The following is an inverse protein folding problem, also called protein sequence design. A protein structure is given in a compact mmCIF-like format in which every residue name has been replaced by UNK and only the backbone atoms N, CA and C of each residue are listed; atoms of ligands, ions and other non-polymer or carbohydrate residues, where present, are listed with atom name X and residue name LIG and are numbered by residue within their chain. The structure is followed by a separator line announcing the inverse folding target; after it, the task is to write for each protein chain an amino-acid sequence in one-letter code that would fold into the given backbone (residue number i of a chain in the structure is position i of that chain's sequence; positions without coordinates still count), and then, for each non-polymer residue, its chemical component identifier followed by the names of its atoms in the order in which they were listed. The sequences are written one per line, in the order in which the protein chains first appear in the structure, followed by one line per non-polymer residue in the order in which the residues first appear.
data_IF_165394869462
#
_entry.id   IF_165394869462
#
_cell.length_a   1.000
_cell.length_b   1.000
_cell.length_c   1.000
_cell.angle_alpha   90.00
_cell.angle_beta   90.00
_cell.angle_gamma   90.00
#
_symmetry.space_group_name_H-M   'P 1'
#
loop_
_entity.id
_entity.type
_entity.pdbx_description
1 polymer ?
#
# COMPACT_ATOMS: atom_id res chain seq x y z
N UNK A 1 -0.07 2.21 1.88
CA UNK A 1 0.09 0.29 2.59
C UNK A 1 -0.99 -0.43 2.85
N UNK A 2 -1.06 -1.76 2.18
CA UNK A 2 -1.60 -3.16 2.50
C UNK A 2 -1.77 -3.79 2.96
N UNK A 3 -2.08 -4.52 3.92
CA UNK A 3 -1.62 -5.60 4.64
C UNK A 3 -2.67 -6.83 3.58
N UNK A 4 -1.98 -7.67 3.16
CA UNK A 4 -2.47 -9.09 2.65
C UNK A 4 -3.26 -10.16 2.96
N UNK A 5 -4.02 -11.09 2.89
CA UNK A 5 -3.89 -12.31 3.34
C UNK A 5 -3.07 -13.07 4.12
N UNK A 6 -1.70 -12.84 3.30
CA UNK A 6 -0.47 -13.73 3.88
C UNK A 6 0.11 -12.94 4.73
N UNK A 7 -0.47 -11.62 5.12
CA UNK A 7 0.52 -11.16 6.28
C UNK A 7 1.39 -10.22 5.61
N UNK A 8 1.55 -10.24 4.48
CA UNK A 8 2.25 -9.31 3.73
C UNK A 8 2.10 -8.10 3.14
N UNK A 9 3.42 -7.13 3.05
CA UNK A 9 2.63 -5.84 3.20
C UNK A 9 2.71 -5.11 1.71
N UNK A 10 1.95 -4.64 1.04
CA UNK A 10 2.09 -3.85 -0.30
C UNK A 10 1.99 -2.19 -0.23
N UNK A 11 3.47 -1.92 -0.93
CA UNK A 11 3.51 -0.39 -0.95
C UNK A 11 2.67 0.04 -2.75
N UNK A 12 2.13 0.99 -2.62
CA UNK A 12 1.63 1.73 -4.23
C UNK A 12 1.45 3.08 -3.77
N UNK A 13 1.08 3.49 -5.02
CA UNK A 13 0.45 5.16 -5.05
C UNK A 13 -0.68 5.17 -5.87
N UNK A 14 -1.29 6.34 -5.30
CA UNK A 14 -3.02 6.64 -6.23
C UNK A 14 -3.19 7.81 -6.10
N UNK A 15 -4.12 8.34 -6.84
CA UNK A 15 -4.43 9.66 -6.97
C UNK A 15 -5.83 9.38 -5.74
N UNK A 16 -6.22 8.35 -5.57
CA UNK A 16 -7.88 7.80 -5.37
C UNK A 16 -7.69 6.32 -4.43
N UNK A 17 -7.23 6.43 -3.34
CA UNK A 17 -7.23 5.33 -2.70
C UNK A 17 -8.30 4.92 -2.70
N UNK A 18 -9.47 5.18 -2.23
CA UNK A 18 -10.89 3.92 -2.64
C UNK A 18 -11.00 3.33 -3.62
N UNK A 19 -10.73 4.18 -5.03
CA UNK A 19 -10.58 3.47 -6.08
C UNK A 19 -9.90 2.63 -6.37
N UNK A 20 -8.26 3.01 -5.64
CA UNK A 20 -7.86 1.87 -5.79
C UNK A 20 -7.93 0.17 -5.10
N UNK A 21 -8.38 0.83 -3.90
CA UNK A 21 -8.61 -0.39 -2.83
C UNK A 21 -9.91 -1.48 -3.61
N UNK A 22 -10.44 -0.44 -4.44
CA UNK A 22 -11.78 -1.19 -4.88
C UNK A 22 -11.30 -1.78 -6.62
N UNK A 23 -10.81 -1.47 -7.45
CA UNK A 23 -9.61 -2.17 -8.20
C UNK A 23 -9.07 -3.53 -8.07
N UNK A 24 -8.43 -2.80 -6.70
CA UNK A 24 -7.57 -4.47 -6.09
C UNK A 24 -8.17 -5.52 -5.71
N UNK A 25 -9.64 -5.09 -5.22
CA UNK A 25 -10.37 -6.19 -4.61
C UNK A 25 -11.60 -6.69 -5.43
N UNK A 26 -11.71 -6.21 -6.40
CA UNK A 26 -13.14 -6.75 -7.63
C UNK A 26 -12.55 -6.45 -8.96
N UNK A 27 -11.53 -6.08 -9.33
CA UNK A 27 -11.14 -6.24 -10.79
C UNK A 27 -9.83 -6.61 -11.41
N UNK A 28 -9.90 -6.65 -13.00
CA UNK A 28 -8.66 -7.08 -12.95
C UNK A 28 -7.64 -5.86 -13.40
N UNK A 29 -7.80 -4.63 -12.76
CA UNK A 29 -6.99 -3.76 -12.61
C UNK A 29 -6.10 -3.16 -11.37
N UNK A 30 -6.37 -4.24 -10.71
CA UNK A 30 -5.55 -4.03 -9.26
C UNK A 30 -4.34 -5.16 -9.79
N UNK A 31 -3.13 -4.82 -8.92
CA UNK A 31 -1.91 -5.46 -8.90
C UNK A 31 -2.20 -6.87 -9.04
N UNK A 32 -1.14 -7.81 -9.74
CA UNK A 32 -1.59 -9.43 -9.80
C UNK A 32 -0.99 -9.38 -8.27
N UNK A 33 0.06 -8.98 -7.72
CA UNK A 33 0.34 -9.56 -6.51
C UNK A 33 -0.80 -9.47 -5.28
N UNK A 34 -1.19 -8.50 -5.03
CA UNK A 34 -2.35 -8.00 -4.10
C UNK A 34 -3.79 -8.96 -4.69
N UNK A 35 -4.31 -9.18 -5.84
CA UNK A 35 -5.40 -10.15 -6.72
C UNK A 35 -4.96 -11.30 -5.71
N UNK A 36 -3.91 -11.67 -5.95
CA UNK A 36 -3.49 -13.34 -5.38
C UNK A 36 -3.77 -13.60 -3.85
N UNK A 37 -3.63 -12.34 -3.18
CA UNK A 37 -3.66 -12.30 -1.67
C UNK A 37 -5.04 -11.52 -1.00
N UNK A 38 -5.81 -11.76 -1.11
CA UNK A 38 -7.25 -10.91 -1.34
C UNK A 38 -7.57 -12.26 -0.03
N UNK A 39 -8.05 -11.14 0.91
CA UNK A 39 -8.56 -9.95 1.39
C UNK A 39 -7.20 -9.31 2.00
N UNK A 40 -7.52 -7.54 1.19
CA UNK A 40 -6.57 -6.73 2.04
C UNK A 40 -7.36 -5.80 2.93
N UNK A 41 -6.17 -5.43 3.72
CA UNK A 41 -7.05 -4.09 4.49
C UNK A 41 -5.96 -3.03 4.31
N UNK A 42 -6.26 -1.62 4.14
CA UNK A 42 -5.43 -0.32 4.24
C UNK A 42 -4.63 -0.55 5.67
N UNK A 43 -3.42 -0.34 6.07
CA UNK A 43 -3.06 -0.21 7.20
C UNK A 43 -2.19 1.11 7.29
N UNK A 44 -2.05 2.08 6.03
CA UNK A 44 -1.27 3.51 6.01
C UNK A 44 -1.62 4.03 5.11
N UNK A 45 -2.00 4.84 5.12
CA UNK A 45 -2.28 6.03 4.08
C UNK A 45 -1.11 7.43 4.05
N UNK A 46 -0.57 8.46 3.16
CA UNK A 46 0.12 9.14 3.07
C UNK A 46 -0.86 10.58 3.75
N UNK A 47 -0.56 11.64 3.69
CA UNK A 47 -1.58 13.51 3.44
C UNK A 47 -1.25 13.02 1.61
N UNK A 48 -1.76 13.76 0.72
CA UNK A 48 -1.60 14.22 -0.32
C UNK A 48 -0.33 15.12 -0.89
N UNK A 49 -0.04 14.40 -1.81
CA UNK A 49 1.74 14.71 -1.83
C UNK A 49 1.80 14.89 -3.71
N UNK A 50 2.51 15.37 -3.91
CA UNK A 50 2.86 15.53 -5.61
C UNK A 50 3.46 14.07 -5.88
N UNK A 51 2.94 13.72 -7.47
CA UNK A 51 3.79 12.57 -7.86
C UNK A 51 4.43 12.13 -7.83
N UNK A 52 5.76 13.37 -7.64
CA UNK A 52 6.96 13.24 -7.91
C UNK A 52 7.39 12.63 -6.40
N UNK A 53 6.72 13.59 -5.46
CA UNK A 53 7.16 13.02 -3.98
C UNK A 53 6.97 11.88 -3.64
N UNK A 54 5.47 11.22 -4.20
CA UNK A 54 4.81 10.19 -4.07
C UNK A 54 5.47 8.49 -4.51
N UNK A 55 6.57 8.88 -5.67
CA UNK A 55 7.27 7.93 -6.36
C UNK A 55 7.93 7.82 -5.47
N UNK A 56 9.24 8.69 -5.16
CA UNK A 56 10.34 8.83 -4.31
C UNK A 56 9.72 8.13 -2.90
N UNK A 57 9.04 7.96 -2.39
CA UNK A 57 8.27 7.79 -1.08
C UNK A 57 8.07 6.22 -1.36
N UNK A 58 7.51 5.86 -1.98
CA UNK A 58 7.03 4.57 -2.30
C UNK A 58 8.59 3.60 -2.80
N UNK A 59 9.27 4.66 -3.79
CA UNK A 59 10.68 3.68 -3.85
C UNK A 59 11.73 3.50 -2.63
N UNK A 60 11.27 3.99 -1.80
CA UNK A 60 12.24 3.92 -0.10
C UNK A 60 11.53 3.09 0.70
N UNK A 61 9.94 3.17 0.72
CA UNK A 61 9.52 1.94 1.38
C UNK A 61 9.50 0.47 0.54
N UNK A 62 9.37 0.69 -1.05
CA UNK A 62 10.21 -0.83 -1.10
C UNK A 62 10.81 -1.15 -0.96
N UNK A 63 12.09 -0.98 -0.60
CA UNK A 63 13.40 -1.44 -0.50
C UNK A 63 13.31 -1.82 1.50
N UNK A 64 12.54 -1.39 1.86
CA UNK A 64 11.97 -2.00 3.43
C UNK A 64 11.82 -3.24 3.60
N UNK A 65 12.27 -4.16 4.61
CA UNK A 65 11.68 -5.23 5.07
C UNK A 65 10.38 -5.16 5.48
N UNK A 66 9.55 -6.45 5.73
CA UNK A 66 8.14 -6.66 6.14
C UNK A 66 7.92 -5.44 8.05
N UNK A 67 9.10 -6.06 8.58
CA UNK A 67 9.19 -5.90 9.84
C UNK A 67 9.42 -4.26 9.83
N UNK A 68 10.31 -3.38 9.61
CA UNK A 68 10.60 -1.87 8.85
C UNK A 68 9.40 -1.50 8.35
N UNK A 69 8.46 -1.91 7.57
CA UNK A 69 7.17 -0.81 7.04
C UNK A 69 6.05 -1.31 8.43
N UNK A 70 6.05 -2.22 8.92
CA UNK A 70 5.09 -2.13 10.26
C UNK A 70 5.84 -1.44 11.46
N UNK A 71 6.59 -0.98 11.46
CA UNK A 71 7.40 0.00 12.29
C UNK A 71 7.15 1.09 11.97
N UNK A 72 7.27 1.34 10.68
CA UNK A 72 6.80 2.64 10.01
C UNK A 72 5.25 3.06 10.37
N UNK A 73 4.33 1.92 10.13
CA UNK A 73 3.21 2.06 10.13
C UNK A 73 2.88 2.37 12.08
N UNK A 74 3.39 1.84 12.55
CA UNK A 74 3.12 1.81 14.02
C UNK A 74 3.50 2.69 14.12
N UNK A 75 4.66 4.04 14.09
CA UNK A 75 4.71 5.59 14.05
C UNK A 75 4.06 6.21 13.84
N UNK A 76 3.34 6.06 12.62
CA UNK A 76 2.90 6.75 12.40
C UNK A 76 1.47 6.73 11.68
N UNK A 77 0.64 6.17 12.32
CA UNK A 77 -0.79 5.61 12.63
C UNK A 77 -0.68 5.87 13.86
N UNK A 78 -2.18 6.98 14.00
CA UNK A 78 -2.73 7.45 14.89
C UNK A 78 -3.94 7.06 15.58
#
# INVERSE_FOLDING_TARGET
MVECSDKSIYTGITTDINRRLHEHANTNKGSKYVRRRLPIQLVWSSHPMSHSEALQLEYRIKQWKREQKLQWIRLNNE
#
